data_IF_482932683522
#
_entry.id   IF_482932683522
#
_cell.length_a   1.000
_cell.length_b   1.000
_cell.length_c   1.000
_cell.angle_alpha   90.00
_cell.angle_beta   90.00
_cell.angle_gamma   90.00
#
_symmetry.space_group_name_H-M   'P 1'
#
loop_
_entity.id
_entity.type
_entity.pdbx_description
1 polymer ?
#
# COMPACT_ATOMS: atom_id res chain seq x y z
N UNK A 1 24.38 3.58 14.37
CA UNK A 1 23.04 4.04 14.19
C UNK A 1 22.91 5.00 12.84
N UNK A 2 23.98 6.00 13.16
CA UNK A 2 24.52 7.31 12.00
C UNK A 2 24.46 6.72 10.89
N UNK A 3 25.56 5.87 10.82
CA UNK A 3 26.23 4.81 9.41
C UNK A 3 25.10 4.03 8.72
N UNK A 4 24.05 3.58 9.35
CA UNK A 4 22.99 2.72 9.31
C UNK A 4 21.73 3.85 8.81
N UNK A 5 21.50 4.72 9.21
CA UNK A 5 20.58 5.41 8.71
C UNK A 5 21.32 6.50 7.20
N UNK A 6 22.55 6.57 7.09
CA UNK A 6 22.99 6.80 6.37
C UNK A 6 22.97 5.92 5.06
N UNK A 7 22.89 4.56 5.20
CA UNK A 7 23.04 3.57 4.47
C UNK A 7 21.25 3.40 4.00
N UNK A 8 20.83 3.85 4.63
CA UNK A 8 19.10 4.15 4.64
C UNK A 8 18.78 5.27 3.08
N UNK A 9 19.30 6.11 4.04
CA UNK A 9 19.12 7.50 2.82
C UNK A 9 19.52 7.85 1.37
N UNK A 10 20.82 6.34 1.59
CA UNK A 10 21.59 6.56 0.18
C UNK A 10 20.81 5.70 -0.74
N UNK A 11 20.21 5.06 0.03
CA UNK A 11 19.15 3.63 -0.78
C UNK A 11 17.86 4.23 -1.91
N UNK A 12 17.24 5.41 -0.61
CA UNK A 12 16.00 5.95 -1.11
C UNK A 12 16.14 6.82 -2.00
N UNK A 13 17.19 7.36 -2.43
CA UNK A 13 17.68 8.28 -3.29
C UNK A 13 17.58 7.84 -4.74
N UNK A 14 18.29 6.61 -4.44
CA UNK A 14 18.16 5.67 -5.91
C UNK A 14 16.85 5.18 -6.29
N UNK A 15 16.05 4.96 -5.32
CA UNK A 15 14.83 4.38 -6.29
C UNK A 15 13.54 5.56 -5.97
N UNK A 16 13.37 6.45 -5.55
CA UNK A 16 12.95 7.51 -6.04
C UNK A 16 13.76 8.63 -7.06
N UNK A 17 15.10 8.44 -7.41
CA UNK A 17 15.32 8.92 -8.24
C UNK A 17 14.96 8.29 -9.86
N UNK A 18 14.44 7.44 -9.96
CA UNK A 18 13.41 7.31 -11.92
C UNK A 18 12.26 7.75 -11.42
N UNK A 19 12.05 9.28 -11.66
CA UNK A 19 11.40 10.46 -12.23
C UNK A 19 10.63 9.78 -13.82
N UNK A 20 9.48 9.31 -13.76
CA UNK A 20 9.29 9.48 -15.23
C UNK A 20 9.24 10.58 -15.99
N UNK A 21 9.57 11.00 -17.05
CA UNK A 21 8.79 12.45 -18.03
C UNK A 21 7.83 12.86 -17.45
N UNK A 22 6.75 12.05 -17.26
CA UNK A 22 5.43 12.50 -17.25
C UNK A 22 5.04 12.87 -15.70
N UNK A 23 6.24 12.76 -14.28
CA UNK A 23 5.95 12.82 -13.08
C UNK A 23 6.40 14.02 -12.68
N UNK A 24 7.76 14.72 -14.02
CA UNK A 24 8.10 15.91 -14.10
C UNK A 24 6.60 17.25 -14.34
N UNK A 25 5.51 16.61 -15.18
CA UNK A 25 4.65 17.37 -15.81
C UNK A 25 3.93 17.87 -14.34
N UNK A 26 3.29 16.81 -13.93
CA UNK A 26 2.26 17.03 -12.84
C UNK A 26 2.81 17.60 -11.69
N UNK A 27 4.43 17.07 -11.86
CA UNK A 27 5.17 17.97 -10.57
C UNK A 27 4.75 19.67 -10.52
N UNK A 28 5.11 20.17 -11.68
CA UNK A 28 4.65 21.83 -12.25
C UNK A 28 3.01 22.31 -11.88
N UNK A 29 2.42 21.11 -11.97
CA UNK A 29 0.70 21.57 -11.95
C UNK A 29 0.27 21.89 -10.59
N UNK A 30 1.17 21.15 -9.31
CA UNK A 30 0.84 21.15 -8.09
C UNK A 30 1.88 22.26 -7.06
N UNK A 31 0.74 23.53 -6.64
CA UNK A 31 1.95 24.16 -5.93
C UNK A 31 2.53 23.07 -4.91
N UNK A 32 3.91 23.79 -5.05
CA UNK A 32 5.31 23.27 -3.89
C UNK A 32 4.38 23.54 -2.66
N UNK A 33 4.00 23.92 -2.15
CA UNK A 33 2.87 24.22 -0.51
C UNK A 33 2.16 22.80 -0.21
N UNK A 34 1.75 22.11 -1.16
CA UNK A 34 0.87 21.11 -1.22
C UNK A 34 1.86 19.74 -2.07
N UNK A 35 3.43 19.92 -1.71
CA UNK A 35 3.76 18.70 -1.80
C UNK A 35 4.74 18.18 -0.64
N UNK A 36 4.09 16.68 -0.51
CA UNK A 36 5.08 16.12 0.52
C UNK A 36 6.03 15.29 -0.16
N UNK A 37 7.40 16.16 0.62
CA UNK A 37 8.52 15.47 0.88
C UNK A 37 9.09 14.28 1.79
N UNK A 38 8.97 12.77 1.01
CA UNK A 38 9.59 11.74 2.34
C UNK A 38 10.87 11.92 2.77
N UNK A 39 11.65 12.56 2.25
CA UNK A 39 13.11 13.10 2.56
C UNK A 39 13.10 14.00 3.47
N UNK A 40 12.22 15.56 3.64
CA UNK A 40 11.87 16.09 4.81
C UNK A 40 11.50 15.41 5.91
N UNK A 41 10.78 14.94 5.71
CA UNK A 41 10.27 13.77 7.02
C UNK A 41 10.84 12.83 7.22
N UNK A 42 11.77 12.45 6.62
CA UNK A 42 12.51 11.23 7.71
C UNK A 42 13.34 12.09 8.51
N UNK A 43 14.13 13.09 7.75
CA UNK A 43 15.01 13.94 8.71
C UNK A 43 14.49 14.69 9.57
N UNK A 44 13.42 15.22 9.51
CA UNK A 44 12.39 15.81 10.92
C UNK A 44 12.21 14.16 11.82
N UNK A 45 11.64 12.94 11.40
CA UNK A 45 11.14 12.08 12.07
C UNK A 45 12.28 11.39 13.07
N UNK A 46 13.51 11.51 12.64
CA UNK A 46 14.85 11.21 13.46
C UNK A 46 14.66 11.63 14.95
N UNK A 47 14.38 13.14 15.03
CA UNK A 47 14.41 14.02 16.28
C UNK A 47 13.13 14.03 17.08
N UNK A 48 12.04 13.36 16.45
CA UNK A 48 10.77 12.79 16.88
C UNK A 48 10.90 10.88 17.98
N UNK A 49 11.57 10.50 16.93
CA UNK A 49 12.25 9.43 17.25
C UNK A 49 13.32 9.09 18.44
N UNK A 50 14.23 9.86 18.34
CA UNK A 50 14.69 10.42 19.37
C UNK A 50 14.37 11.08 20.85
N UNK A 51 13.14 11.91 20.81
CA UNK A 51 12.77 12.53 22.06
C UNK A 51 11.77 11.32 22.49
N UNK A 52 11.14 10.72 21.68
CA UNK A 52 9.88 9.49 22.38
C UNK A 52 11.47 8.47 23.11
N UNK A 53 11.91 8.18 22.54
CA UNK A 53 12.98 7.07 23.12
C UNK A 53 13.51 7.90 24.49
N UNK A 54 13.85 8.82 24.81
CA UNK A 54 13.94 9.60 26.07
C UNK A 54 13.10 10.18 26.77
N UNK A 55 11.89 9.56 26.67
CA UNK A 55 10.38 10.14 27.14
C UNK A 55 10.10 11.66 27.28
N UNK A 56 10.89 12.54 26.40
CA UNK A 56 9.93 13.49 25.69
C UNK A 56 9.32 14.15 25.22
N UNK A 57 8.52 12.81 24.34
CA UNK A 57 7.33 12.62 23.70
C UNK A 57 6.54 11.53 24.09
N UNK A 58 5.37 11.55 24.81
CA UNK A 58 4.58 10.43 24.88
C UNK A 58 3.98 9.75 23.61
N UNK A 59 4.19 8.33 23.09
CA UNK A 59 3.55 7.79 22.15
C UNK A 59 2.08 7.55 22.46
N UNK A 60 1.41 7.63 22.02
CA UNK A 60 0.32 6.95 22.35
C UNK A 60 -0.23 5.62 22.61
N UNK A 61 -0.88 4.87 23.97
CA UNK A 61 -0.28 3.85 24.63
C UNK A 61 -1.35 2.37 23.72
N UNK A 62 -2.40 3.00 22.97
CA UNK A 62 -2.87 1.68 21.82
C UNK A 62 -1.67 1.65 20.73
N UNK A 63 -1.38 2.54 19.89
CA UNK A 63 -0.55 2.65 18.72
C UNK A 63 1.49 1.89 19.46
N UNK A 64 1.76 2.09 20.68
CA UNK A 64 2.66 1.28 21.68
C UNK A 64 2.46 -0.24 21.60
N UNK A 65 1.47 -0.31 21.97
CA UNK A 65 0.84 -1.68 22.37
C UNK A 65 0.84 -2.80 21.46
N UNK A 66 0.64 -1.95 19.78
CA UNK A 66 0.10 -3.08 18.79
C UNK A 66 0.91 -3.04 17.94
N UNK A 67 2.41 -1.69 17.98
CA UNK A 67 3.75 -2.24 17.53
C UNK A 67 4.65 -3.01 18.53
N UNK A 68 4.17 -3.20 19.83
CA UNK A 68 4.69 -4.44 20.82
C UNK A 68 4.25 -5.82 19.67
N UNK A 69 3.12 -5.71 19.89
CA UNK A 69 2.15 -6.82 19.51
C UNK A 69 2.99 -7.39 17.88
N UNK A 70 3.35 -6.63 17.22
CA UNK A 70 3.60 -6.37 15.59
C UNK A 70 5.38 -7.50 15.98
N UNK A 71 6.22 -6.34 16.93
CA UNK A 71 7.39 -6.80 17.23
C UNK A 71 7.52 -8.42 17.96
N UNK A 72 6.67 -8.89 18.74
CA UNK A 72 6.28 -10.11 19.34
C UNK A 72 6.49 -10.96 18.03
N UNK A 73 5.42 -10.55 17.28
CA UNK A 73 5.20 -11.31 15.96
C UNK A 73 6.01 -12.21 15.15
N UNK A 74 6.98 -10.40 14.87
CA UNK A 74 7.99 -10.99 13.90
C UNK A 74 9.32 -11.54 14.70
N UNK A 75 9.15 -11.37 16.20
CA UNK A 75 10.16 -12.48 16.56
C UNK A 75 9.90 -14.38 16.42
N UNK A 76 8.37 -14.07 16.39
CA UNK A 76 7.87 -15.63 16.88
C UNK A 76 7.69 -16.51 15.03
N UNK A 77 7.85 -15.47 14.18
CA UNK A 77 8.04 -15.89 13.05
C UNK A 77 9.64 -16.10 12.67
N UNK A 78 10.23 -16.04 13.28
CA UNK A 78 11.58 -15.89 13.09
C UNK A 78 12.41 -15.29 12.16
N UNK A 79 11.95 -13.82 11.95
CA UNK A 79 12.16 -12.91 10.91
C UNK A 79 13.33 -12.03 11.50
N UNK A 80 14.19 -12.02 10.56
CA UNK A 80 15.81 -11.36 10.48
C UNK A 80 16.16 -10.40 11.53
N UNK A 81 16.94 -10.57 12.41
CA UNK A 81 17.23 -9.76 13.90
C UNK A 81 18.99 -9.26 13.57
N UNK A 82 19.12 -8.43 13.89
CA UNK A 82 20.60 -8.23 14.13
C UNK A 82 20.87 -8.12 15.90
N UNK A 83 21.62 -8.60 16.24
CA UNK A 83 21.91 -8.40 17.62
C UNK A 83 20.77 -8.40 18.34
N UNK A 84 20.08 -9.31 18.18
CA UNK A 84 18.82 -9.92 18.87
C UNK A 84 17.98 -8.41 18.46
N UNK A 85 17.59 -7.76 17.58
CA UNK A 85 17.07 -7.10 17.14
C UNK A 85 16.51 -6.72 15.81
N UNK A 86 14.67 -7.21 15.76
CA UNK A 86 14.13 -7.26 14.20
C UNK A 86 15.21 -6.36 13.25
N UNK A 87 15.27 -6.55 12.30
CA UNK A 87 15.45 -5.72 11.29
C UNK A 87 14.92 -5.34 9.99
N UNK A 88 14.48 -4.55 9.25
CA UNK A 88 14.52 -3.03 10.02
C UNK A 88 13.33 -3.02 11.28
N UNK A 89 14.46 -2.06 12.72
CA UNK A 89 13.55 -1.82 13.38
C UNK A 89 12.28 -1.43 13.20
N UNK A 90 11.21 -1.92 13.66
CA UNK A 90 10.02 -1.69 13.55
C UNK A 90 9.70 -0.34 14.38
N UNK A 91 9.26 0.64 13.56
CA UNK A 91 9.20 2.21 13.96
C UNK A 91 8.28 2.81 12.79
N UNK A 92 7.42 3.45 13.67
CA UNK A 92 5.93 3.90 12.81
C UNK A 92 6.00 5.10 13.19
N UNK A 93 4.74 6.13 12.65
CA UNK A 93 4.31 7.06 12.99
C UNK A 93 2.60 7.56 12.41
N UNK A 94 2.13 7.47 13.60
CA UNK A 94 0.73 7.55 13.22
C UNK A 94 0.55 8.71 13.47
N UNK A 95 -1.19 9.41 12.11
CA UNK A 95 -1.36 10.25 11.68
C UNK A 95 -0.95 11.06 10.43
N UNK A 96 -1.58 12.02 10.07
CA UNK A 96 -0.83 12.73 8.98
C UNK A 96 -0.12 12.10 8.07
N UNK A 97 -0.58 10.72 7.62
CA UNK A 97 -0.61 10.58 6.38
C UNK A 97 -0.67 11.38 4.78
N UNK A 98 0.24 11.43 4.11
CA UNK A 98 -0.18 12.23 3.15
C UNK A 98 -1.07 11.16 2.04
N UNK A 99 -1.15 12.33 1.65
CA UNK A 99 -2.53 11.90 -0.09
C UNK A 99 -1.38 11.71 -0.90
N UNK A 100 -2.16 10.81 -2.34
CA UNK A 100 -1.54 10.22 -3.43
C UNK A 100 -2.19 10.95 -4.49
N UNK A 101 -1.76 12.10 -5.58
CA UNK A 101 -1.88 12.05 -6.51
C UNK A 101 -1.81 10.74 -7.43
N UNK A 102 -2.89 10.83 -8.18
CA UNK A 102 -2.54 9.20 -9.44
C UNK A 102 -3.29 10.17 -10.64
N UNK A 103 -2.42 9.81 -11.91
CA UNK A 103 -3.35 9.68 -12.81
C UNK A 103 -3.19 8.83 -13.62
N UNK A 104 -4.12 8.37 -14.71
CA UNK A 104 -4.35 7.74 -15.89
C UNK A 104 -4.81 8.32 -17.29
N UNK A 105 -4.20 7.85 -18.21
CA UNK A 105 -4.70 8.09 -19.84
C UNK A 105 -6.35 7.93 -19.52
N UNK A 106 -7.34 8.90 -19.95
CA UNK A 106 -8.89 8.55 -20.53
C UNK A 106 -9.22 7.41 -20.97
N UNK A 107 -8.35 6.82 -21.95
CA UNK A 107 -8.82 5.81 -22.61
C UNK A 107 -8.01 4.32 -22.34
N UNK A 108 -7.62 4.33 -21.68
CA UNK A 108 -7.17 3.24 -20.43
C UNK A 108 -7.18 3.23 -19.12
N UNK A 109 -7.21 2.49 -18.43
CA UNK A 109 -6.72 1.92 -17.18
C UNK A 109 -5.59 1.50 -17.05
N UNK A 110 -4.81 2.47 -16.65
CA UNK A 110 -3.30 2.34 -16.01
C UNK A 110 -2.84 3.57 -15.61
N UNK A 111 -1.79 3.34 -14.63
CA UNK A 111 -1.41 4.38 -13.35
C UNK A 111 -0.21 5.04 -14.64
N UNK A 112 -0.48 6.28 -15.12
CA UNK A 112 0.81 6.86 -15.59
C UNK A 112 1.56 7.40 -14.68
N UNK A 113 1.16 8.56 -13.66
CA UNK A 113 2.09 9.01 -12.41
C UNK A 113 1.43 9.37 -11.60
N UNK A 114 2.22 9.58 -10.27
CA UNK A 114 1.76 9.84 -8.68
C UNK A 114 2.91 10.32 -8.01
N UNK A 115 1.94 11.68 -7.61
CA UNK A 115 2.36 12.67 -6.44
C UNK A 115 2.13 12.60 -4.97
N UNK A 116 2.79 12.84 -4.19
CA UNK A 116 2.72 12.68 -2.57
C UNK A 116 2.05 14.23 -2.57
N UNK A 117 0.62 14.14 -1.67
CA UNK A 117 0.25 15.84 -1.76
C UNK A 117 0.16 15.49 0.19
N UNK A 118 0.26 16.65 0.36
CA UNK A 118 0.44 17.27 1.71
C UNK A 118 -0.85 16.93 2.41
N UNK A 119 -0.91 15.77 3.77
CA UNK A 119 -2.27 15.51 4.27
C UNK A 119 -3.53 16.42 4.58
N UNK A 120 -3.09 17.97 4.81
CA UNK A 120 -3.60 18.42 5.17
C UNK A 120 -4.28 19.36 4.14
N UNK A 121 -4.52 19.35 2.69
CA UNK A 121 -5.29 19.97 1.64
C UNK A 121 -6.50 20.12 1.29
N UNK A 122 -6.72 20.93 1.20
CA UNK A 122 -8.47 21.18 1.41
C UNK A 122 -9.44 20.92 0.07
N UNK A 123 -10.52 20.22 -0.24
CA UNK A 123 -10.97 19.57 -1.04
C UNK A 123 -11.28 20.78 -2.57
N UNK A 124 -11.19 22.26 -2.17
CA UNK A 124 -11.35 23.05 -3.34
C UNK A 124 -9.95 22.95 -3.95
N UNK A 125 -8.85 22.91 -3.37
CA UNK A 125 -7.45 22.99 -3.63
C UNK A 125 -7.52 21.22 -4.60
N UNK A 126 -7.37 20.39 -4.34
CA UNK A 126 -7.94 18.97 -4.65
C UNK A 126 -9.01 19.25 -5.91
N UNK A 127 -9.69 19.76 -5.93
CA UNK A 127 -10.48 20.09 -6.82
C UNK A 127 -9.96 20.59 -8.56
N UNK A 128 -9.54 21.90 -7.73
CA UNK A 128 -8.37 22.43 -8.96
C UNK A 128 -7.47 21.89 -9.71
N UNK A 129 -6.77 20.88 -8.48
CA UNK A 129 -5.28 20.32 -8.90
C UNK A 129 -6.02 19.12 -10.00
N UNK A 130 -7.09 18.23 -9.90
CA UNK A 130 -7.91 17.40 -10.94
C UNK A 130 -8.16 18.06 -11.98
N UNK A 131 -9.14 19.59 -11.75
CA UNK A 131 -9.66 19.57 -13.12
C UNK A 131 -8.02 20.46 -13.99
N UNK A 132 -7.17 21.03 -13.29
CA UNK A 132 -6.36 21.37 -13.90
C UNK A 132 -5.90 20.40 -14.92
N UNK A 133 -4.98 19.33 -14.07
CA UNK A 133 -4.30 18.23 -14.77
C UNK A 133 -5.32 17.62 -16.54
N UNK A 134 -7.01 17.16 -15.77
CA UNK A 134 -7.80 17.25 -16.88
C UNK A 134 -7.73 18.09 -18.03
N UNK A 135 -7.99 19.38 -17.63
CA UNK A 135 -8.15 20.46 -18.87
C UNK A 135 -6.47 21.18 -19.34
N UNK A 136 -5.27 20.64 -18.93
CA UNK A 136 -3.99 20.90 -19.53
C UNK A 136 -3.34 19.62 -20.13
N UNK A 137 -3.16 18.28 -19.20
CA UNK A 137 -3.26 17.20 -19.72
C UNK A 137 -3.70 16.17 -20.11
N UNK A 138 -5.46 16.31 -20.73
CA UNK A 138 -6.04 15.44 -20.96
C UNK A 138 -6.24 14.27 -19.94
N UNK A 139 -5.53 14.31 -18.81
CA UNK A 139 -5.48 13.05 -18.01
C UNK A 139 -6.65 13.12 -17.15
N UNK A 140 -7.01 11.41 -16.49
CA UNK A 140 -7.74 11.42 -15.78
C UNK A 140 -7.43 11.34 -14.25
N UNK A 141 -7.64 11.92 -13.28
CA UNK A 141 -7.03 12.17 -12.32
C UNK A 141 -7.55 11.84 -10.55
N UNK A 142 -6.90 11.79 -9.83
CA UNK A 142 -7.58 11.61 -8.68
C UNK A 142 -6.56 11.34 -6.52
N UNK A 143 -6.98 12.39 -6.16
CA UNK A 143 -6.23 12.08 -5.18
C UNK A 143 -7.02 11.60 -3.99
N UNK A 144 -6.52 10.39 -3.25
CA UNK A 144 -7.01 9.47 -2.99
C UNK A 144 -6.15 9.67 -1.19
N UNK A 145 -6.63 9.10 -0.31
CA UNK A 145 -5.79 8.69 0.95
C UNK A 145 -4.93 7.15 0.89
N UNK A 146 -4.13 6.96 1.51
CA UNK A 146 -3.52 5.99 1.41
C UNK A 146 -3.38 5.66 3.00
N UNK A 147 -2.94 4.05 3.13
CA UNK A 147 -3.01 3.78 4.36
C UNK A 147 -1.05 3.88 4.61
N UNK A 148 -0.71 3.68 4.40
CA UNK A 148 0.81 4.10 4.64
C UNK A 148 1.75 4.33 3.63
N UNK A 149 2.85 4.68 3.81
CA UNK A 149 4.19 4.74 3.61
C UNK A 149 5.38 3.91 4.17
N UNK A 150 6.07 2.99 3.71
CA UNK A 150 7.42 2.28 4.13
C UNK A 150 8.39 3.46 4.18
N UNK A 151 8.27 4.43 4.59
CA UNK A 151 9.37 5.75 4.71
C UNK A 151 9.99 4.91 5.97
N UNK A 152 10.80 5.78 6.76
CA UNK A 152 11.42 5.31 8.21
C UNK A 152 11.64 6.41 8.53
N UNK A 153 10.89 6.56 9.95
CA UNK A 153 9.45 5.72 10.37
C UNK A 153 8.42 5.31 9.32
N UNK A 154 8.09 4.52 9.37
CA UNK A 154 7.47 4.14 8.26
C UNK A 154 5.63 5.25 8.65
N UNK A 155 4.94 6.10 7.75
CA UNK A 155 4.09 6.95 7.94
C UNK A 155 2.57 5.86 8.01
N UNK A 156 1.43 5.80 9.19
CA UNK A 156 0.28 5.41 9.03
C UNK A 156 -0.79 5.93 9.38
N UNK A 157 -1.82 5.97 8.48
CA UNK A 157 -3.17 6.63 8.75
C UNK A 157 -3.44 6.59 10.06
N UNK A 158 -4.19 7.68 10.86
CA UNK A 158 -4.73 7.60 11.71
C UNK A 158 -5.95 6.20 11.61
N UNK A 159 -6.12 5.66 12.51
CA UNK A 159 -7.40 4.46 12.14
C UNK A 159 -7.88 4.03 13.81
N UNK A 160 -8.76 4.48 14.38
CA UNK A 160 -9.73 3.98 15.66
C UNK A 160 -10.07 2.43 15.07
N UNK A 161 -9.44 1.38 14.70
CA UNK A 161 -9.65 0.44 14.27
C UNK A 161 -8.08 -0.55 14.46
N UNK A 162 -7.66 -1.04 15.83
CA UNK A 162 -6.02 -2.01 15.88
C UNK A 162 -6.08 -3.00 14.88
N UNK A 163 -7.03 -3.95 14.46
CA UNK A 163 -6.51 -4.54 13.68
C UNK A 163 -6.47 -3.90 12.35
N UNK A 164 -6.75 -2.91 11.72
CA UNK A 164 -6.36 -2.41 10.81
C UNK A 164 -4.74 -1.80 11.03
N UNK A 165 -5.21 -0.82 11.61
CA UNK A 165 -3.91 -0.56 12.24
C UNK A 165 -2.59 -1.72 12.11
N UNK A 166 -2.22 -2.95 12.92
CA UNK A 166 -1.41 -3.98 13.18
C UNK A 166 -1.57 -4.50 11.61
N UNK A 167 -2.42 -5.09 10.79
CA UNK A 167 -2.38 -4.95 9.68
C UNK A 167 -1.53 -3.86 8.83
N UNK A 168 -1.37 -2.76 8.91
CA UNK A 168 -0.95 -1.67 8.17
C UNK A 168 0.83 -1.93 8.32
N UNK A 169 1.14 -1.99 9.71
CA UNK A 169 2.15 -1.54 10.46
C UNK A 169 2.79 -2.91 9.71
N UNK A 170 2.74 -4.32 9.83
CA UNK A 170 3.41 -5.52 9.20
C UNK A 170 2.86 -5.27 7.76
N UNK A 171 2.39 -4.38 7.14
CA UNK A 171 2.50 -4.42 5.38
C UNK A 171 3.32 -3.36 5.32
N UNK A 172 3.66 -2.39 6.46
CA UNK A 172 4.72 -0.95 5.65
C UNK A 172 5.84 -1.53 6.09
N UNK A 173 6.16 -2.32 7.28
CA UNK A 173 7.30 -2.86 7.65
C UNK A 173 7.87 -4.18 6.82
N UNK A 174 7.08 -4.94 6.04
CA UNK A 174 7.49 -5.69 4.99
C UNK A 174 8.22 -4.77 4.41
N UNK A 175 7.45 -3.73 3.63
CA UNK A 175 8.13 -3.19 2.25
C UNK A 175 9.36 -2.46 2.54
N UNK A 176 9.55 -1.85 4.32
CA UNK A 176 10.98 -1.47 4.82
C UNK A 176 12.49 -2.78 5.07
N UNK A 177 11.49 -3.80 4.81
CA UNK A 177 12.50 -5.23 4.89
C UNK A 177 13.13 -5.49 3.28
N UNK A 178 12.05 -5.52 2.60
CA UNK A 178 12.12 -6.17 1.28
C UNK A 178 13.18 -4.81 0.92
N UNK A 179 13.16 -3.81 0.70
CA UNK A 179 14.37 -2.88 0.07
C UNK A 179 15.65 -2.95 0.23
N UNK A 180 15.59 -4.08 1.37
CA UNK A 180 17.37 -4.49 1.08
C UNK A 180 17.42 -6.08 0.41
N UNK A 181 16.53 -6.28 -0.39
CA UNK A 181 16.27 -7.19 -0.90
C UNK A 181 15.74 -7.14 -2.54
N UNK A 182 16.38 -7.89 -3.35
CA UNK A 182 16.03 -7.87 -5.02
C UNK A 182 14.28 -7.36 -5.19
N UNK A 183 13.90 -8.14 -4.44
CA UNK A 183 12.14 -8.15 -4.58
C UNK A 183 11.40 -7.08 -4.13
N UNK A 184 12.00 -6.37 -3.28
CA UNK A 184 11.52 -4.65 -3.03
C UNK A 184 12.18 -3.57 -3.68
N UNK A 185 13.43 -4.23 -4.26
CA UNK A 185 13.98 -3.14 -4.98
C UNK A 185 13.23 -2.60 -7.08
N UNK A 186 12.87 -4.31 -7.13
CA UNK A 186 12.29 -4.66 -8.25
C UNK A 186 10.35 -4.03 -8.00
N UNK A 187 10.13 -3.23 -7.35
CA UNK A 187 9.18 -2.45 -7.04
C UNK A 187 8.70 -1.66 -7.75
N UNK A 188 9.37 -0.69 -8.34
CA UNK A 188 9.46 0.32 -9.12
C UNK A 188 9.91 -0.11 -10.35
N UNK A 189 10.38 -1.58 -10.93
CA UNK A 189 11.03 -1.99 -12.28
C UNK A 189 9.29 -2.07 -13.09
N UNK A 190 8.79 -2.58 -12.82
CA UNK A 190 7.44 -3.03 -13.64
C UNK A 190 6.05 -3.57 -13.17
N UNK A 191 5.25 -3.28 -13.33
CA UNK A 191 3.49 -2.73 -13.04
C UNK A 191 3.70 -4.29 -12.46
N UNK A 192 3.76 -5.54 -12.77
CA UNK A 192 3.53 -6.79 -12.48
C UNK A 192 5.01 -7.27 -11.39
N UNK A 193 5.90 -6.58 -10.94
CA UNK A 193 6.65 -6.57 -9.74
C UNK A 193 5.89 -5.65 -8.78
N UNK A 194 5.27 -4.55 -8.94
CA UNK A 194 4.46 -4.21 -8.26
C UNK A 194 3.58 -4.42 -7.06
N UNK A 195 3.06 -5.02 -8.27
CA UNK A 195 1.23 -6.36 -7.63
C UNK A 195 1.71 -6.95 -6.83
N UNK A 196 3.09 -7.35 -7.06
CA UNK A 196 3.83 -8.56 -6.46
C UNK A 196 4.41 -8.74 -5.26
N UNK A 197 4.73 -7.48 -5.11
CA UNK A 197 5.45 -6.64 -3.49
C UNK A 197 4.23 -6.33 -2.95
N UNK A 198 3.11 -5.40 -3.25
CA UNK A 198 1.96 -5.27 -2.43
C UNK A 198 1.11 -6.22 -2.11
N UNK A 199 0.64 -7.16 -3.14
CA UNK A 199 0.26 -8.48 -2.37
C UNK A 199 0.92 -9.52 -1.39
N UNK A 200 2.55 -9.40 -1.26
CA UNK A 200 3.17 -10.15 -0.47
C UNK A 200 3.16 -9.14 0.88
N UNK A 201 2.88 -8.41 0.97
CA UNK A 201 2.89 -7.28 1.94
C UNK A 201 1.26 -7.57 2.29
N UNK A 202 0.18 -7.75 1.88
CA UNK A 202 -1.10 -7.77 2.56
C UNK A 202 -1.10 -9.66 3.10
N UNK A 203 -0.71 -10.48 2.33
CA UNK A 203 -0.89 -12.07 2.87
C UNK A 203 -0.13 -11.89 3.86
N UNK A 204 1.48 -11.32 3.88
CA UNK A 204 2.37 -11.44 5.05
C UNK A 204 1.54 -11.01 6.36
N UNK A 205 0.91 -9.93 6.15
CA UNK A 205 0.31 -8.98 7.39
C UNK A 205 -0.68 -9.98 8.06
N UNK A 206 -1.22 -10.24 6.89
CA UNK A 206 -2.70 -11.56 7.35
C UNK A 206 -2.35 -11.99 7.87
N UNK A 207 -1.26 -13.07 7.70
CA UNK A 207 -0.41 -14.56 8.34
C UNK A 207 -0.12 -13.78 9.95
N UNK A 208 0.80 -13.03 10.09
CA UNK A 208 0.89 -12.33 11.50
C UNK A 208 -0.04 -12.39 12.22
N UNK A 209 -1.18 -11.25 11.54
CA UNK A 209 -2.56 -11.06 12.66
C UNK A 209 -3.55 -12.90 12.59
N UNK A 210 -3.28 -13.75 11.53
CA UNK A 210 -4.01 -14.79 12.22
C UNK A 210 -2.69 -16.13 13.08
N UNK A 211 -1.49 -15.62 13.43
CA UNK A 211 -0.72 -16.51 13.99
C UNK A 211 -0.60 -15.72 15.54
N UNK A 212 -1.36 -14.12 15.66
CA UNK A 212 -1.46 -13.45 16.87
C UNK A 212 -2.99 -13.74 17.03
N UNK A 213 -3.09 -13.61 16.62
CA UNK A 213 -5.17 -14.46 17.07
C UNK A 213 -5.34 -15.36 17.75
N UNK A 214 -4.27 -16.79 17.55
CA UNK A 214 -4.08 -17.75 18.27
C UNK A 214 -3.61 -17.87 20.19
N UNK A 215 -2.96 -16.80 19.89
CA UNK A 215 -2.84 -16.31 21.48
C UNK A 215 -3.52 -15.05 22.16
N UNK A 216 -3.50 -15.52 23.54
CA UNK A 216 -3.97 -14.27 24.66
C UNK A 216 -3.18 -13.25 24.70
N UNK A 217 -3.89 -11.95 24.80
CA UNK A 217 -3.44 -10.73 25.21
C UNK A 217 -4.25 -9.80 25.42
N UNK A 218 -4.25 -8.79 26.17
CA UNK A 218 -5.18 -7.12 26.49
C UNK A 218 -6.33 -7.30 25.38
N UNK A 219 -5.75 -6.53 23.95
CA UNK A 219 -6.33 -6.03 22.78
C UNK A 219 -7.06 -6.92 22.52
N UNK A 220 -6.84 -8.79 22.63
CA UNK A 220 -7.68 -9.61 21.69
C UNK A 220 -9.28 -9.54 20.50
N UNK A 221 -10.16 -9.18 21.65
CA UNK A 221 -11.10 -8.47 21.37
C UNK A 221 -10.91 -7.36 20.55
N UNK A 222 -10.34 -6.04 20.46
CA UNK A 222 -10.06 -5.40 19.60
C UNK A 222 -9.36 -5.88 18.25
N UNK A 223 -8.42 -6.43 18.09
CA UNK A 223 -7.79 -7.12 17.19
C UNK A 223 -8.02 -7.85 16.13
N UNK A 224 -8.45 -8.77 17.31
CA UNK A 224 -9.06 -10.24 16.34
C UNK A 224 -10.52 -10.64 16.50
N UNK A 225 -11.52 -9.40 16.65
CA UNK A 225 -12.75 -9.57 16.82
C UNK A 225 -13.31 -9.74 14.90
N UNK A 226 -13.77 -11.04 14.77
CA UNK A 226 -15.01 -11.24 13.33
C UNK A 226 -15.84 -9.72 13.81
N UNK A 227 -16.48 -8.60 13.02
CA UNK A 227 -17.10 -7.85 12.64
C UNK A 227 -17.67 -8.83 11.84
N UNK A 228 -18.62 -9.27 12.67
CA UNK A 228 -19.65 -9.94 10.83
C UNK A 228 -19.74 -8.80 10.39
N UNK A 229 -19.84 -8.70 9.42
CA UNK A 229 -20.04 -7.26 8.08
C UNK A 229 -21.38 -8.36 8.47
N UNK A 230 -22.82 -7.44 8.77
CA UNK A 230 -24.47 -7.90 8.61
C UNK A 230 -24.04 -7.58 7.08
N UNK A 231 -24.96 -8.61 6.37
CA UNK A 231 -24.67 -9.11 4.63
C UNK A 231 -25.80 -7.84 4.48
N UNK A 232 -24.88 -6.95 4.17
CA UNK A 232 -25.62 -5.91 2.93
C UNK A 232 -26.00 -6.82 2.32
N UNK A 233 -27.07 -6.36 1.74
CA UNK A 233 -28.01 -6.89 0.71
C UNK A 233 -27.10 -6.32 -0.82
N UNK A 234 -26.06 -5.13 -0.16
CA UNK A 234 -25.48 -4.52 -1.72
C UNK A 234 -23.95 -5.47 -1.21
N UNK A 235 -23.58 -6.36 -2.20
CA UNK A 235 -22.55 -6.79 -2.63
C UNK A 235 -21.78 -6.14 -3.00
N UNK A 236 -20.69 -4.97 -2.71
CA UNK A 236 -19.53 -3.98 -3.25
C UNK A 236 -18.60 -4.63 -3.99
N UNK A 237 -18.12 -6.02 -4.13
CA UNK A 237 -17.31 -6.73 -4.57
C UNK A 237 -17.53 -6.97 -5.73
N UNK A 238 -18.93 -7.68 -6.04
CA UNK A 238 -19.50 -8.19 -7.22
C UNK A 238 -19.25 -6.89 -8.05
N UNK A 239 -20.10 -5.96 -7.31
CA UNK A 239 -20.24 -4.28 -7.83
C UNK A 239 -19.49 -3.81 -8.76
N UNK A 240 -18.24 -3.90 -8.08
CA UNK A 240 -16.95 -3.49 -8.59
C UNK A 240 -16.48 -3.79 -9.08
N UNK A 241 -16.57 -5.28 -9.47
CA UNK A 241 -15.73 -5.98 -10.77
C UNK A 241 -16.68 -6.08 -11.87
N UNK A 242 -18.07 -6.20 -11.61
CA UNK A 242 -19.04 -6.03 -12.51
C UNK A 242 -18.28 -4.52 -13.42
N UNK A 243 -18.52 -3.10 -12.30
CA UNK A 243 -18.58 -1.92 -13.15
C UNK A 243 -16.82 -1.80 -13.61
N UNK A 244 -16.03 -2.50 -13.26
CA UNK A 244 -14.50 -2.55 -13.78
C UNK A 244 -14.65 -3.16 -15.02
N UNK A 245 -14.98 -4.51 -15.33
CA UNK A 245 -15.33 -5.51 -16.88
C UNK A 245 -16.50 -3.96 -17.68
N UNK A 246 -17.48 -3.63 -17.39
CA UNK A 246 -17.91 -2.73 -18.04
C UNK A 246 -17.20 -1.24 -18.39
N UNK A 247 -16.59 -0.79 -17.74
CA UNK A 247 -15.41 0.60 -18.13
C UNK A 247 -15.14 -0.17 -18.65
N UNK A 248 -14.08 -1.19 -18.50
CA UNK A 248 -13.07 -1.62 -19.94
C UNK A 248 -13.34 -2.14 -21.24
N UNK A 249 -14.88 -2.30 -20.82
CA UNK A 249 -15.74 -2.46 -22.51
C UNK A 249 -16.07 -1.55 -23.23
N UNK A 250 -16.16 -0.19 -22.74
CA UNK A 250 -16.39 1.25 -22.78
C UNK A 250 -15.47 1.52 -23.20
N UNK A 251 -13.88 1.71 -23.05
CA UNK A 251 -12.67 1.96 -22.86
C UNK A 251 -12.08 1.44 -24.87
N UNK A 252 -12.36 0.17 -24.41
CA UNK A 252 -12.39 -0.90 -25.78
C UNK A 252 -12.41 -0.51 -27.03
N UNK A 253 -13.90 0.09 -26.72
CA UNK A 253 -14.58 0.60 -27.62
C UNK A 253 -14.96 2.26 -28.25
N UNK A 254 -13.76 2.91 -27.42
CA UNK A 254 -13.38 4.21 -27.20
C UNK A 254 -14.21 5.25 -26.76
N UNK A 255 -15.47 4.61 -26.43
CA UNK A 255 -16.44 5.70 -25.63
C UNK A 255 -16.13 6.28 -24.14
N UNK A 256 -14.76 6.83 -24.14
CA UNK A 256 -14.29 7.46 -23.31
C UNK A 256 -15.32 8.06 -21.98
N UNK A 257 -16.62 8.95 -22.78
CA UNK A 257 -17.19 9.79 -22.26
C UNK A 257 -18.09 8.77 -21.41
N UNK A 258 -19.03 7.55 -22.07
CA UNK A 258 -19.73 6.74 -21.42
C UNK A 258 -19.28 6.01 -20.34
N UNK A 259 -17.64 5.73 -20.36
CA UNK A 259 -17.13 4.99 -19.43
C UNK A 259 -17.01 6.18 -17.85
N UNK A 260 -16.92 7.50 -18.41
CA UNK A 260 -16.35 8.34 -17.36
C UNK A 260 -18.01 8.42 -16.88
N UNK A 261 -18.89 8.43 -17.70
CA UNK A 261 -20.56 8.70 -16.82
C UNK A 261 -20.88 7.56 -15.96
N UNK A 262 -20.41 6.36 -16.64
CA UNK A 262 -20.92 5.18 -15.55
C UNK A 262 -19.98 5.33 -14.20
N UNK A 263 -18.88 5.39 -14.22
CA UNK A 263 -18.08 5.64 -13.17
C UNK A 263 -18.76 6.77 -12.40
N UNK A 264 -19.26 7.95 -12.60
CA UNK A 264 -19.86 9.06 -11.81
C UNK A 264 -20.85 8.31 -11.40
N UNK A 265 -21.63 7.56 -12.08
CA UNK A 265 -23.51 7.28 -11.62
C UNK A 265 -23.03 6.01 -10.45
N UNK A 266 -21.66 5.33 -11.07
CA UNK A 266 -21.34 4.18 -9.86
C UNK A 266 -21.07 4.83 -8.51
N UNK A 267 -20.30 5.80 -8.78
CA UNK A 267 -20.04 6.65 -7.49
C UNK A 267 -21.10 6.96 -6.76
N UNK A 268 -21.86 7.89 -7.20
CA UNK A 268 -23.38 7.92 -6.74
C UNK A 268 -24.24 6.79 -5.65
N UNK A 269 -24.22 5.79 -6.89
CA UNK A 269 -25.02 4.46 -6.05
C UNK A 269 -24.39 3.77 -4.96
N UNK A 270 -22.92 3.55 -4.56
CA UNK A 270 -22.08 3.49 -4.07
C UNK A 270 -22.42 4.44 -2.55
N UNK A 271 -22.35 5.61 -2.94
CA UNK A 271 -22.74 6.51 -1.34
C UNK A 271 -24.02 6.59 -1.22
N UNK A 272 -25.33 6.09 -2.13
CA UNK A 272 -26.43 5.72 -1.33
C UNK A 272 -26.22 4.45 -0.83
N UNK A 273 -25.76 3.45 -0.83
CA UNK A 273 -25.40 2.21 0.06
C UNK A 273 -24.88 2.21 1.22
N UNK A 274 -24.73 3.56 1.51
CA UNK A 274 -23.43 3.76 2.40
C UNK A 274 -21.89 4.00 2.62
N UNK A 275 -21.29 3.47 1.26
CA UNK A 275 -19.81 3.95 1.03
C UNK A 275 -19.39 5.24 0.95
N UNK A 276 -18.43 5.98 1.49
CA UNK A 276 -17.99 7.67 1.26
C UNK A 276 -16.59 7.46 0.44
N UNK A 277 -17.01 7.31 -0.61
CA UNK A 277 -16.35 7.64 -2.00
C UNK A 277 -16.60 8.77 -2.92
N UNK A 278 -15.73 9.74 -2.79
CA UNK A 278 -15.58 11.11 -3.55
C UNK A 278 -15.85 10.87 -4.87
N UNK A 279 -14.71 10.07 -5.30
CA UNK A 279 -14.38 10.06 -7.04
C UNK A 279 -14.38 8.84 -7.56
N UNK A 280 -14.99 7.84 -8.48
CA UNK A 280 -14.96 7.22 -9.75
C UNK A 280 -14.23 7.26 -10.14
N UNK A 281 -12.98 6.98 -10.96
CA UNK A 281 -12.26 7.49 -12.66
C UNK A 281 -11.30 6.46 -13.11
N UNK A 282 -10.61 6.52 -14.47
CA UNK A 282 -9.27 5.42 -14.36
C UNK A 282 -8.45 5.75 -13.59
N UNK A 283 -8.01 6.56 -13.07
CA UNK A 283 -6.99 6.71 -11.96
C UNK A 283 -7.72 6.12 -10.72
N UNK A 284 -8.68 6.24 -10.51
CA UNK A 284 -8.80 5.31 -9.36
C UNK A 284 -9.13 4.11 -9.18
N UNK A 285 -9.42 3.22 -10.37
CA UNK A 285 -9.40 1.91 -10.97
C UNK A 285 -7.36 1.74 -10.93
N UNK A 286 -6.88 2.61 -11.65
CA UNK A 286 -5.42 2.31 -11.84
C UNK A 286 -4.83 2.43 -10.81
N UNK A 287 -5.39 2.37 -9.51
CA UNK A 287 -4.57 2.80 -7.56
C UNK A 287 -5.15 1.30 -7.77
N UNK A 288 -6.44 1.28 -7.19
CA UNK A 288 -7.08 0.16 -6.51
C UNK A 288 -7.23 -0.95 -7.23
N UNK A 289 -7.15 -1.26 -8.31
CA UNK A 289 -6.46 -2.29 -9.20
C UNK A 289 -5.36 -3.00 -9.12
N UNK A 290 -4.52 -2.36 -8.45
CA UNK A 290 -2.92 -2.68 -8.46
C UNK A 290 -2.65 -3.81 -7.27
N UNK A 291 -3.79 -3.67 -6.03
CA UNK A 291 -3.63 -4.47 -5.04
C UNK A 291 -4.63 -5.60 -5.87
N UNK A 292 -3.86 -7.08 -5.83
CA UNK A 292 -4.67 -8.30 -6.31
C UNK A 292 -5.71 -8.66 -5.76
N UNK A 293 -6.10 -8.48 -4.38
CA UNK A 293 -7.16 -9.27 -3.07
C UNK A 293 -7.91 -8.03 -3.47
N UNK A 294 -8.26 -7.03 -4.22
CA UNK A 294 -9.26 -5.98 -4.52
C UNK A 294 -10.24 -6.63 -5.61
N UNK A 295 -11.50 -6.16 -5.03
CA UNK A 295 -12.57 -6.81 -5.69
C UNK A 295 -12.32 -6.19 -7.14
N UNK A 296 -11.54 -4.82 -7.83
CA UNK A 296 -11.15 -4.30 -9.13
C UNK A 296 -10.46 -5.38 -9.84
N UNK A 297 -9.04 -5.78 -9.17
CA UNK A 297 -8.24 -6.49 -10.07
C UNK A 297 -8.74 -7.98 -10.48
N UNK A 298 -7.64 -8.26 -11.75
CA UNK A 298 -8.29 -9.22 -12.44
C UNK A 298 -6.96 -10.24 -12.27
N UNK A 299 -6.46 -10.28 -11.48
CA UNK A 299 -4.96 -11.24 -11.37
C UNK A 299 -4.72 -11.98 -10.43
N UNK A 300 -4.22 -13.17 -10.56
CA UNK A 300 -3.96 -14.54 -9.74
C UNK A 300 -3.02 -14.67 -9.00
N UNK A 301 -2.34 -13.35 -8.82
CA UNK A 301 -0.88 -13.32 -8.27
C UNK A 301 -1.18 -13.31 -6.04
N UNK A 302 -2.50 -13.26 -6.04
CA UNK A 302 -2.54 -13.77 -4.93
C UNK A 302 -2.61 -15.28 -3.91
N UNK A 303 -3.68 -15.33 -5.25
CA UNK A 303 -3.55 -17.07 -5.03
C UNK A 303 -2.59 -17.75 -5.33
N UNK A 304 -1.80 -17.30 -6.08
CA UNK A 304 -0.21 -17.97 -6.73
C UNK A 304 0.43 -17.35 -5.48
N UNK A 305 0.55 -16.93 -4.93
CA UNK A 305 1.35 -16.44 -3.63
C UNK A 305 0.70 -17.20 -2.41
N UNK A 306 -0.33 -17.09 -1.93
CA UNK A 306 -0.94 -18.25 -0.73
C UNK A 306 -0.77 -19.26 -1.29
N UNK A 307 -0.79 -20.22 -2.65
CA UNK A 307 -0.51 -21.37 -2.45
C UNK A 307 1.38 -21.29 -2.08
N UNK A 308 2.12 -20.76 -2.71
CA UNK A 308 3.40 -20.67 -2.38
C UNK A 308 3.59 -20.44 -1.09
N UNK A 309 2.89 -19.85 -0.38
CA UNK A 309 3.45 -19.75 0.98
C UNK A 309 3.22 -20.54 1.82
N UNK A 310 1.85 -21.50 1.47
CA UNK A 310 1.38 -22.27 2.35
C UNK A 310 1.90 -23.72 1.74
N UNK A 311 2.71 -23.67 0.99
CA UNK A 311 3.61 -24.81 0.85
C UNK A 311 4.67 -25.27 1.32
N UNK A 312 5.35 -23.76 2.29
CA UNK A 312 6.37 -24.01 2.72
C UNK A 312 6.56 -24.51 4.38
N UNK A 313 7.51 -24.94 4.90
CA UNK A 313 7.84 -25.10 6.25
C UNK A 313 6.92 -24.23 7.18
N UNK A 314 7.45 -22.74 6.99
CA UNK A 314 7.24 -22.02 7.41
C UNK A 314 6.91 -20.25 6.46
N UNK A 315 6.41 -19.17 7.12
CA UNK A 315 6.26 -17.98 6.95
C UNK A 315 7.65 -17.11 6.59
N UNK A 316 8.69 -17.69 7.24
CA UNK A 316 10.26 -17.05 7.20
C UNK A 316 10.82 -17.71 5.89
N UNK A 317 10.72 -19.10 5.49
CA UNK A 317 10.92 -19.97 4.55
C UNK A 317 10.87 -19.46 3.25
N UNK A 318 9.40 -19.25 3.24
CA UNK A 318 8.31 -18.23 1.89
C UNK A 318 9.15 -16.75 1.94
N UNK A 319 9.29 -16.18 2.72
CA UNK A 319 9.49 -14.93 2.66
C UNK A 319 11.23 -14.88 2.22
N UNK A 320 11.92 -15.38 2.40
CA UNK A 320 13.42 -15.99 2.17
C UNK A 320 13.70 -16.65 1.08
N UNK A 321 12.64 -16.94 0.52
CA UNK A 321 12.74 -17.77 -1.03
C UNK A 321 12.45 -16.50 -1.93
N UNK A 322 11.06 -15.59 -1.71
CA UNK A 322 10.49 -14.75 -2.23
C UNK A 322 11.44 -13.31 -2.07
N UNK A 323 12.15 -12.88 -1.28
CA UNK A 323 12.90 -11.57 -1.43
C UNK A 323 13.92 -11.94 -2.07
N UNK A 324 14.20 -12.57 -2.92
CA UNK A 324 15.45 -12.84 -3.77
C UNK A 324 14.89 -12.79 -5.33
N UNK A 325 13.45 -12.75 -5.29
CA UNK A 325 13.01 -12.60 -6.85
C UNK A 325 13.50 -11.32 -7.70
N UNK A 326 13.99 -11.22 -8.52
CA UNK A 326 14.47 -9.94 -9.17
C UNK A 326 13.47 -9.37 -10.42
N UNK A 327 12.66 -10.73 -11.02
CA UNK A 327 12.22 -10.51 -12.01
C UNK A 327 10.47 -10.97 -12.23
N UNK A 328 10.03 -10.64 -13.03
CA UNK A 328 8.65 -11.30 -13.25
C UNK A 328 8.64 -13.17 -13.84
N UNK A 329 10.08 -13.43 -14.59
CA UNK A 329 10.67 -14.53 -14.76
C UNK A 329 11.06 -15.28 -13.77
N UNK A 330 11.62 -14.77 -12.83
CA UNK A 330 12.19 -15.85 -11.58
C UNK A 330 11.07 -16.14 -10.36
N UNK A 331 10.02 -14.89 -10.79
CA UNK A 331 8.46 -15.37 -9.95
C UNK A 331 7.82 -16.46 -10.45
N UNK A 332 7.50 -16.60 -11.70
CA UNK A 332 6.77 -17.61 -12.35
C UNK A 332 7.77 -18.81 -11.90
N UNK A 333 8.84 -18.83 -12.32
CA UNK A 333 9.93 -19.72 -12.05
C UNK A 333 9.60 -20.33 -10.65
N UNK A 334 10.01 -19.70 -9.76
CA UNK A 334 9.54 -20.26 -7.87
C UNK A 334 8.48 -21.01 -7.68
N UNK A 335 7.16 -20.08 -8.47
CA UNK A 335 5.87 -20.54 -8.25
C UNK A 335 5.75 -21.94 -9.05
N UNK A 336 6.51 -22.09 -10.50
CA UNK A 336 6.25 -23.68 -11.01
C UNK A 336 6.95 -24.50 -10.29
N UNK A 337 8.38 -24.24 -10.06
CA UNK A 337 8.79 -25.03 -9.40
C UNK A 337 8.52 -25.71 -8.25
N UNK A 338 8.01 -24.85 -7.51
CA UNK A 338 7.27 -25.50 -5.87
C UNK A 338 5.98 -26.05 -6.36
N UNK A 339 5.31 -25.83 -7.30
CA UNK A 339 4.14 -27.14 -7.87
C UNK A 339 4.45 -28.20 -8.32
N UNK A 340 5.61 -28.42 -8.89
CA UNK A 340 6.16 -29.41 -9.54
C UNK A 340 6.81 -30.32 -8.11
N UNK A 341 7.03 -29.95 -7.21
CA UNK A 341 7.73 -30.81 -6.12
C UNK A 341 6.83 -31.11 -5.31
N UNK A 342 4.97 -31.22 -5.45
CA UNK A 342 4.21 -31.77 -5.11
C UNK A 342 3.45 -32.66 -6.06
N UNK A 343 4.51 -33.05 -7.08
CA UNK A 343 3.71 -34.20 -7.85
C UNK A 343 4.85 -35.40 -7.43
#
# INVERSE_FOLDING_TARGET
MIRFLTLFFLFQLTLFGCQNNNDSQINDLVENKNHFSIFKYEINSIKNLFLERYGFIEADNEVKEIKKLLIDELYNQDMDYIFNIIFPTPEFTVGNSPKLLVTSPRNKIERQSELLINSKIDLNSIEKIEKKIKDEENLSSVVIDIGGIAAYPAIVKESNNPKKLFLTFGHEWLHQYLIFYPLGRSYFSDIKMKEINETLANIFSEKLLISLCLKEFELKEAICSIKYKEKNEFDYSNFMKNLREDVDNFLLQKKILAAEELMKNATLELNNNGYNIRKINQAWFAFNGTYADSPSSTSNVDDELLKFIDSQPSLKEAIDKLRNIKSLKDYYKLIKDSAETKK
#
